data_IF_916659271740
#
_entry.id   IF_916659271740
#
_cell.length_a   1.000
_cell.length_b   1.000
_cell.length_c   1.000
_cell.angle_alpha   90.00
_cell.angle_beta   90.00
_cell.angle_gamma   90.00
#
_symmetry.space_group_name_H-M   'P 1'
#
loop_
_entity.id
_entity.type
_entity.pdbx_description
1 polymer ?
#
# COMPACT_ATOMS: atom_id res chain seq x y z
N UNK A 1 23.68 55.54 -41.28
CA UNK A 1 24.21 55.35 -40.40
C UNK A 1 23.41 54.23 -38.80
N UNK A 2 23.91 53.26 -38.87
CA UNK A 2 23.32 52.00 -38.62
C UNK A 2 24.48 51.89 -37.03
N UNK A 3 23.55 51.91 -35.42
CA UNK A 3 24.28 51.23 -34.88
C UNK A 3 23.42 50.96 -33.22
N UNK A 4 22.56 50.34 -33.21
CA UNK A 4 23.16 48.99 -32.24
C UNK A 4 22.78 49.49 -31.15
N UNK A 5 22.30 49.56 -30.70
CA UNK A 5 21.34 48.82 -29.09
C UNK A 5 21.91 47.53 -28.33
N UNK A 6 22.41 47.87 -27.62
CA UNK A 6 23.42 46.98 -26.58
C UNK A 6 22.75 47.37 -25.13
N UNK A 7 21.35 46.70 -24.77
CA UNK A 7 21.28 46.96 -23.46
C UNK A 7 21.92 45.47 -23.16
N UNK A 8 23.22 45.20 -22.30
CA UNK A 8 23.35 44.74 -21.30
C UNK A 8 22.95 45.03 -20.03
N UNK A 9 21.59 44.63 -19.73
CA UNK A 9 21.31 44.70 -18.53
C UNK A 9 21.35 43.26 -17.94
N UNK A 10 21.93 43.11 -16.92
CA UNK A 10 22.97 42.58 -15.72
C UNK A 10 21.77 41.35 -15.68
N UNK A 11 21.96 40.27 -16.09
CA UNK A 11 21.51 39.18 -15.46
C UNK A 11 21.97 38.46 -14.09
N UNK A 12 21.80 39.25 -13.08
CA UNK A 12 22.17 39.38 -11.36
C UNK A 12 20.96 39.41 -10.66
N UNK A 13 19.98 38.54 -11.05
CA UNK A 13 19.13 38.19 -9.48
C UNK A 13 18.56 36.81 -10.17
N UNK A 14 19.20 35.46 -9.94
CA UNK A 14 18.72 34.41 -9.68
C UNK A 14 18.51 33.70 -8.77
N UNK A 15 18.70 34.61 -7.32
CA UNK A 15 18.29 34.42 -6.08
C UNK A 15 17.32 34.36 -5.79
N UNK A 16 15.98 35.12 -6.21
CA UNK A 16 15.19 35.62 -5.55
C UNK A 16 13.91 34.53 -6.24
N UNK A 17 14.14 33.15 -6.03
CA UNK A 17 12.97 32.19 -6.21
C UNK A 17 13.14 31.86 -5.04
N UNK A 18 11.41 32.31 -3.99
CA UNK A 18 11.43 31.87 -2.89
C UNK A 18 11.68 30.47 -2.52
N UNK A 19 12.30 30.07 -1.90
CA UNK A 19 12.99 28.93 -0.98
C UNK A 19 11.15 28.52 -0.25
N UNK A 20 10.15 29.05 -0.34
CA UNK A 20 9.14 28.35 0.18
C UNK A 20 8.31 27.29 -0.82
N UNK A 21 9.25 26.56 -1.37
CA UNK A 21 8.64 25.52 -2.01
C UNK A 21 9.69 23.90 -1.79
N UNK A 22 11.20 24.24 -0.73
CA UNK A 22 11.86 23.25 -0.23
C UNK A 22 11.59 23.10 1.29
N UNK A 23 10.92 21.92 1.20
CA UNK A 23 10.16 21.14 2.02
C UNK A 23 9.72 21.51 3.66
N UNK A 24 8.16 21.78 3.12
CA UNK A 24 7.07 22.15 4.04
C UNK A 24 6.83 20.62 3.89
N UNK A 25 7.17 20.20 5.18
CA UNK A 25 6.88 18.62 5.76
C UNK A 25 5.84 19.08 6.93
N UNK A 26 4.86 18.42 7.40
CA UNK A 26 3.97 18.46 9.06
C UNK A 26 4.22 16.71 9.09
N UNK A 27 4.16 16.75 10.54
CA UNK A 27 3.66 15.54 11.53
C UNK A 27 2.51 15.29 11.49
N UNK A 28 2.57 13.51 11.19
CA UNK A 28 0.87 13.16 10.85
C UNK A 28 0.31 12.89 12.25
N UNK A 29 -0.71 13.36 12.12
CA UNK A 29 -1.96 13.56 13.46
C UNK A 29 -2.22 11.89 14.16
N UNK A 30 -2.26 11.96 15.14
CA UNK A 30 -2.84 10.18 15.60
C UNK A 30 -4.34 9.76 15.00
N UNK A 31 -4.61 10.62 14.52
CA UNK A 31 -6.51 10.36 13.81
C UNK A 31 -6.23 9.79 12.14
N UNK A 32 -5.16 11.05 11.80
CA UNK A 32 -5.17 10.48 10.13
C UNK A 32 -3.66 9.59 10.57
N UNK A 33 -3.02 8.98 10.73
CA UNK A 33 -2.18 7.47 11.31
C UNK A 33 -3.40 6.54 11.15
N UNK A 34 -4.02 6.53 12.11
CA UNK A 34 -5.14 5.40 12.47
C UNK A 34 -5.76 5.04 11.58
N UNK A 35 -6.44 6.06 10.51
CA UNK A 35 -6.78 5.93 9.48
C UNK A 35 -5.68 5.42 8.10
N UNK A 36 -4.33 5.75 8.16
CA UNK A 36 -4.07 4.72 7.47
C UNK A 36 -3.85 3.43 7.55
N UNK A 37 -3.21 3.04 9.10
CA UNK A 37 -3.13 2.02 9.07
C UNK A 37 -4.35 1.28 9.37
N UNK A 38 -5.60 1.14 9.53
CA UNK A 38 -6.75 0.53 9.20
C UNK A 38 -6.90 0.59 7.71
N UNK A 39 -6.66 1.59 7.07
CA UNK A 39 -6.62 1.28 5.72
C UNK A 39 -6.14 0.22 4.95
N UNK A 40 -4.57 0.08 5.59
CA UNK A 40 -3.61 -0.85 4.99
C UNK A 40 -4.10 -2.02 5.08
N UNK A 41 -4.55 -2.39 6.28
CA UNK A 41 -4.76 -3.64 7.28
C UNK A 41 -5.93 -4.61 6.10
N UNK A 42 -7.07 -3.16 5.57
CA UNK A 42 -8.52 -3.57 5.22
C UNK A 42 -8.03 -3.83 4.25
N UNK A 43 -7.31 -3.26 3.24
CA UNK A 43 -6.72 -2.96 2.12
C UNK A 43 -5.84 -4.07 1.53
N UNK A 44 -5.01 -4.66 2.26
CA UNK A 44 -4.14 -5.97 2.29
C UNK A 44 -5.10 -7.19 2.54
N UNK A 45 -6.05 -7.44 3.22
CA UNK A 45 -7.38 -8.40 3.20
C UNK A 45 -8.27 -8.15 2.12
N UNK A 46 -8.56 -7.24 1.71
CA UNK A 46 -9.35 -7.22 0.51
C UNK A 46 -8.26 -7.67 -1.02
N UNK A 47 -7.19 -7.67 -0.84
CA UNK A 47 -6.21 -7.82 -1.78
C UNK A 47 -6.00 -9.09 -2.08
N UNK A 48 -5.92 -9.32 -0.51
CA UNK A 48 -6.42 -11.18 -0.21
C UNK A 48 -7.59 -12.23 -0.68
N UNK A 49 -8.58 -11.52 -0.61
CA UNK A 49 -9.54 -11.92 -1.08
C UNK A 49 -9.91 -12.01 -2.34
N UNK A 50 -9.33 -10.81 -3.13
CA UNK A 50 -9.41 -10.82 -4.81
C UNK A 50 -8.49 -11.85 -5.20
N UNK A 51 -7.17 -12.03 -4.87
CA UNK A 51 -6.64 -12.75 -5.30
C UNK A 51 -7.07 -14.41 -4.95
N UNK A 52 -7.76 -14.91 -3.93
CA UNK A 52 -8.59 -16.12 -3.66
C UNK A 52 -9.72 -16.18 -4.34
N UNK A 53 -10.21 -15.03 -4.98
CA UNK A 53 -11.17 -14.69 -5.92
C UNK A 53 -11.20 -14.95 -7.54
N UNK A 54 -9.79 -14.66 -7.79
CA UNK A 54 -9.47 -14.97 -9.30
C UNK A 54 -8.65 -16.49 -9.56
N UNK A 55 -8.32 -16.70 -8.15
CA UNK A 55 -7.79 -18.39 -8.41
C UNK A 55 -9.06 -19.23 -8.81
N UNK A 56 -10.12 -18.81 -8.37
CA UNK A 56 -11.51 -19.93 -8.18
C UNK A 56 -12.13 -19.08 -8.93
N UNK A 57 -12.91 -18.54 -9.89
CA UNK A 57 -13.08 -17.42 -10.35
C UNK A 57 -12.35 -18.26 -12.10
N UNK A 58 -11.12 -18.47 -11.94
CA UNK A 58 -10.28 -18.65 -12.92
C UNK A 58 -10.49 -20.37 -13.34
N UNK A 59 -10.57 -21.25 -12.01
CA UNK A 59 -11.38 -22.55 -11.76
C UNK A 59 -12.59 -22.99 -12.22
N UNK A 60 -13.27 -22.26 -11.80
CA UNK A 60 -15.10 -22.50 -12.33
C UNK A 60 -15.78 -21.53 -12.98
N UNK A 61 -15.11 -20.42 -13.73
CA UNK A 61 -15.73 -20.01 -14.67
C UNK A 61 -14.50 -19.26 -15.78
N UNK A 62 -14.34 -20.09 -16.39
CA UNK A 62 -12.97 -19.68 -17.44
C UNK A 62 -13.77 -18.68 -18.11
N UNK A 63 -15.08 -18.62 -18.66
CA UNK A 63 -15.82 -17.58 -19.88
C UNK A 63 -15.09 -16.39 -19.24
N UNK A 64 -15.17 -15.90 -17.78
CA UNK A 64 -14.76 -14.78 -16.65
C UNK A 64 -13.29 -14.07 -17.36
N UNK A 65 -13.26 -14.17 -18.54
CA UNK A 65 -11.36 -13.40 -18.23
C UNK A 65 -11.15 -11.86 -18.88
N UNK A 66 -12.25 -11.35 -18.88
CA UNK A 66 -12.05 -10.10 -19.20
C UNK A 66 -12.13 -9.31 -17.96
N UNK A 67 -13.15 -10.09 -16.57
CA UNK A 67 -13.16 -9.54 -15.02
C UNK A 67 -12.08 -10.14 -14.57
N UNK A 68 -11.57 -11.32 -14.61
CA UNK A 68 -10.83 -12.00 -14.13
C UNK A 68 -9.71 -11.12 -14.48
N UNK A 69 -8.86 -9.99 -15.55
CA UNK A 69 -8.07 -9.07 -15.79
C UNK A 69 -8.78 -7.96 -15.53
N UNK A 70 -9.69 -7.76 -14.80
CA UNK A 70 -9.93 -6.18 -14.27
C UNK A 70 -9.74 -6.83 -12.79
N UNK A 71 -9.96 -7.69 -12.20
CA UNK A 71 -8.90 -8.35 -10.91
C UNK A 71 -7.57 -7.78 -11.28
N UNK A 72 -6.99 -8.37 -11.67
CA UNK A 72 -5.51 -8.48 -11.59
C UNK A 72 -5.11 -6.15 -11.57
N UNK A 73 -5.76 -5.76 -12.34
CA UNK A 73 -5.55 -4.93 -12.66
C UNK A 73 -5.86 -3.91 -10.87
N UNK A 74 -7.79 -4.28 -10.84
CA UNK A 74 -7.88 -3.91 -8.88
C UNK A 74 -6.54 -3.84 -8.14
N UNK A 75 -5.83 -5.34 -8.19
CA UNK A 75 -4.66 -5.15 -7.23
C UNK A 75 -3.69 -4.26 -7.02
N UNK A 76 -3.16 -3.91 -8.79
CA UNK A 76 -2.08 -3.15 -8.78
C UNK A 76 -2.41 -2.06 -8.25
N UNK A 77 -3.26 -1.94 -8.70
CA UNK A 77 -3.89 -0.28 -8.51
C UNK A 77 -4.29 0.11 -6.69
N UNK A 78 -4.50 -0.71 -6.43
CA UNK A 78 -4.48 -0.67 -4.59
C UNK A 78 -3.36 -0.74 -3.81
N UNK A 79 -2.75 -1.99 -4.45
CA UNK A 79 -1.29 -1.96 -3.91
C UNK A 79 -0.15 -1.11 -4.07
N UNK A 80 -0.67 -0.25 -5.40
CA UNK A 80 -0.13 1.25 -5.38
C UNK A 80 -0.57 2.58 -4.68
N UNK A 81 -1.66 2.59 -4.32
CA UNK A 81 -2.41 3.45 -3.45
C UNK A 81 -1.94 2.89 -1.98
N UNK A 82 -1.98 1.89 -1.44
CA UNK A 82 -1.18 1.28 0.05
C UNK A 82 0.07 1.93 -0.17
N UNK A 83 1.17 1.43 -1.02
CA UNK A 83 2.19 1.74 -1.20
C UNK A 83 2.87 3.10 -1.57
N UNK A 84 1.75 4.13 -1.79
CA UNK A 84 1.81 5.78 -1.66
C UNK A 84 1.81 5.72 0.02
N UNK A 85 0.86 5.46 0.57
CA UNK A 85 0.55 5.57 2.21
C UNK A 85 1.54 5.03 3.27
N UNK A 86 2.39 3.92 2.73
CA UNK A 86 3.21 3.58 3.77
C UNK A 86 4.42 4.51 4.08
N UNK A 87 4.82 4.88 3.35
CA UNK A 87 5.56 5.59 3.38
C UNK A 87 5.50 7.67 4.29
N UNK A 88 3.93 7.57 3.92
CA UNK A 88 3.61 8.25 5.32
C UNK A 88 3.58 7.75 6.69
N UNK A 89 3.06 6.98 6.85
CA UNK A 89 3.36 5.79 7.86
C UNK A 89 4.32 5.86 8.65
N UNK A 90 5.82 5.46 8.01
CA UNK A 90 6.79 5.26 8.00
C UNK A 90 7.98 6.20 8.83
N UNK A 91 7.37 7.09 7.85
CA UNK A 91 8.35 8.18 8.36
C UNK A 91 7.49 9.63 9.23
N UNK A 92 5.68 8.92 9.53
CA UNK A 92 5.11 10.26 10.45
C UNK A 92 5.14 11.35 10.14
N UNK A 93 5.48 11.73 8.47
CA UNK A 93 5.16 12.79 8.20
C UNK A 93 4.78 12.99 6.73
N UNK A 94 4.12 13.86 6.69
CA UNK A 94 3.06 14.71 5.03
C UNK A 94 4.04 15.04 4.35
N UNK A 95 4.61 15.02 3.19
CA UNK A 95 5.51 16.11 2.44
C UNK A 95 4.72 16.01 0.98
N UNK A 96 5.13 17.20 0.43
CA UNK A 96 4.27 17.36 -0.21
C UNK A 96 4.49 16.07 -2.09
N UNK A 97 5.46 15.72 -1.89
CA UNK A 97 5.85 14.77 -2.52
C UNK A 97 4.79 13.31 -2.48
N UNK A 98 4.62 13.10 -1.22
CA UNK A 98 3.49 12.39 -0.62
C UNK A 98 2.26 12.53 -1.06
N UNK A 99 1.68 13.45 -0.66
CA UNK A 99 0.45 13.83 -1.10
C UNK A 99 0.21 14.22 -2.62
N UNK A 100 1.32 14.43 -3.84
CA UNK A 100 0.90 14.39 -5.21
C UNK A 100 0.84 12.75 -5.64
N UNK A 101 1.93 11.53 -5.23
CA UNK A 101 1.93 10.84 -5.27
C UNK A 101 0.16 10.12 -5.30
N UNK A 102 0.06 10.12 -3.70
CA UNK A 102 -1.38 9.75 -3.47
C UNK A 102 -2.32 9.72 -4.05
N UNK A 103 -2.41 11.57 -4.63
CA UNK A 103 -3.77 11.85 -5.34
C UNK A 103 -3.58 11.41 -6.58
N UNK A 104 -2.29 11.10 -7.50
CA UNK A 104 -2.37 10.44 -8.81
C UNK A 104 -2.18 9.32 -8.88
N UNK A 105 -2.32 8.46 -7.67
CA UNK A 105 -2.84 6.92 -7.34
C UNK A 105 -4.27 6.78 -7.08
N UNK A 106 -4.71 7.88 -6.83
CA UNK A 106 -6.51 7.82 -6.51
C UNK A 106 -7.00 8.57 -7.37
N UNK A 107 -6.51 9.39 -8.59
CA UNK A 107 -6.92 9.61 -9.75
C UNK A 107 -6.79 8.63 -10.88
N UNK A 108 -5.89 7.60 -10.86
CA UNK A 108 -5.54 6.75 -11.86
C UNK A 108 -6.87 5.71 -11.35
N UNK A 109 -6.69 5.26 -9.94
CA UNK A 109 -7.64 4.08 -9.58
C UNK A 109 -9.04 4.78 -9.93
N UNK A 110 -9.68 5.90 -9.36
CA UNK A 110 -10.82 6.18 -9.95
C UNK A 110 -11.40 6.72 -10.69
N UNK A 111 -10.75 7.43 -11.48
CA UNK A 111 -11.37 8.06 -12.57
C UNK A 111 -12.35 7.08 -13.82
N UNK A 112 -13.35 7.76 -14.10
CA UNK A 112 -14.34 7.30 -14.57
C UNK A 112 -14.54 7.78 -16.06
N UNK A 113 -14.07 8.94 -16.43
CA UNK A 113 -14.28 9.58 -17.64
C UNK A 113 -12.33 10.15 -18.15
N UNK A 114 -12.42 10.11 -19.62
CA UNK A 114 -13.21 9.36 -20.34
C UNK A 114 -12.92 8.10 -20.50
N UNK A 115 -12.09 7.74 -20.05
CA UNK A 115 -12.19 5.94 -19.76
C UNK A 115 -12.48 5.49 -18.45
N UNK A 116 -13.01 4.70 -17.82
CA UNK A 116 -13.13 4.34 -16.67
C UNK A 116 -12.01 3.19 -16.12
N UNK A 117 -11.62 3.53 -14.90
CA UNK A 117 -10.35 2.58 -14.31
C UNK A 117 -10.71 1.24 -14.08
N UNK A 118 -10.19 0.43 -13.55
CA UNK A 118 -9.97 -1.03 -13.46
C UNK A 118 -11.11 -0.81 -12.10
N UNK A 119 -11.12 -0.34 -11.44
CA UNK A 119 -12.21 0.04 -10.46
C UNK A 119 -13.68 0.10 -10.49
N UNK A 120 -13.71 0.92 -12.07
CA UNK A 120 -15.47 0.96 -12.77
C UNK A 120 -15.85 0.04 -13.65
N UNK A 121 -14.56 -0.42 -14.09
CA UNK A 121 -14.74 -1.88 -15.14
C UNK A 121 -15.46 -2.97 -14.27
N UNK A 122 -14.85 -2.97 -12.98
CA UNK A 122 -15.22 -3.81 -12.26
C UNK A 122 -16.42 -3.71 -11.30
N UNK A 123 -16.79 -2.21 -10.88
CA UNK A 123 -17.81 -2.26 -10.45
C UNK A 123 -19.02 -2.06 -11.68
N UNK A 124 -18.98 -2.12 -12.66
CA UNK A 124 -20.59 -2.38 -13.71
C UNK A 124 -20.37 -3.39 -13.96
N UNK A 125 -19.48 -4.60 -13.95
CA UNK A 125 -19.49 -5.94 -14.33
C UNK A 125 -19.85 -6.78 -12.94
N UNK A 126 -19.81 -6.06 -11.83
CA UNK A 126 -19.74 -7.23 -10.80
C UNK A 126 -21.19 -7.67 -10.42
N UNK A 127 -22.44 -6.88 -10.78
CA UNK A 127 -23.46 -7.75 -10.68
C UNK A 127 -23.81 -8.91 -11.53
N UNK A 128 -23.43 -8.82 -12.94
CA UNK A 128 -23.55 -9.58 -13.89
C UNK A 128 -22.57 -11.22 -13.18
N UNK A 129 -21.70 -11.25 -12.41
CA UNK A 129 -20.64 -12.06 -12.56
C UNK A 129 -21.22 -12.12 -10.99
N UNK A 130 -21.89 -11.95 -10.14
CA UNK A 130 -22.62 -12.35 -9.12
C UNK A 130 -23.67 -13.04 -9.52
N UNK A 131 -24.77 -12.63 -10.62
CA UNK A 131 -25.92 -13.49 -11.23
C UNK A 131 -25.24 -14.84 -11.77
N UNK A 132 -23.50 -15.04 -12.86
CA UNK A 132 -23.08 -15.88 -13.00
C UNK A 132 -22.63 -17.33 -11.96
N UNK A 133 -21.80 -16.66 -10.93
CA UNK A 133 -21.91 -17.29 -9.88
C UNK A 133 -22.99 -18.30 -9.45
N UNK A 134 -23.87 -17.41 -8.82
CA UNK A 134 -25.35 -17.81 -8.40
C UNK A 134 -26.19 -19.00 -9.12
N UNK A 135 -26.02 -18.96 -10.12
CA UNK A 135 -27.06 -19.25 -11.02
C UNK A 135 -26.05 -20.60 -11.63
N UNK A 136 -24.79 -20.57 -11.86
CA UNK A 136 -23.78 -21.58 -12.21
C UNK A 136 -24.37 -23.27 -11.41
N UNK A 137 -24.74 -24.02 -12.21
CA UNK A 137 -25.25 -25.57 -11.29
C UNK A 137 -23.89 -26.71 -11.52
N UNK A 138 -23.01 -25.61 -11.96
CA UNK A 138 -21.20 -27.16 -11.46
C UNK A 138 -20.47 -26.77 -10.18
N UNK A 139 -21.04 -25.72 -9.74
CA UNK A 139 -20.32 -25.10 -8.39
C UNK A 139 -21.35 -25.46 -7.19
N UNK A 140 -20.62 -26.02 -5.99
CA UNK A 140 -21.37 -26.40 -4.97
C UNK A 140 -21.64 -25.23 -3.98
N UNK A 141 -22.83 -24.68 -3.32
CA UNK A 141 -23.52 -23.89 -2.62
C UNK A 141 -22.77 -23.27 -2.11
N UNK A 142 -21.88 -23.94 -0.77
CA UNK A 142 -20.85 -23.31 -0.10
C UNK A 142 -19.57 -22.43 -0.63
N UNK A 143 -19.25 -22.91 -1.89
CA UNK A 143 -18.30 -22.31 -2.72
C UNK A 143 -19.06 -21.07 -3.30
N UNK A 144 -20.09 -21.20 -4.26
CA UNK A 144 -20.62 -20.37 -4.57
C UNK A 144 -20.75 -19.05 -3.63
N UNK A 145 -21.36 -19.16 -1.99
CA UNK A 145 -21.68 -18.12 -1.53
C UNK A 145 -20.28 -17.71 -0.92
N UNK A 146 -19.18 -18.51 -0.61
CA UNK A 146 -18.17 -18.03 -0.32
C UNK A 146 -17.29 -17.18 -1.90
N UNK A 147 -17.52 -17.31 -2.90
CA UNK A 147 -16.89 -16.62 -3.92
C UNK A 147 -17.54 -15.19 -4.31
N UNK A 148 -18.91 -14.90 -4.07
CA UNK A 148 -20.21 -14.30 -4.28
C UNK A 148 -19.51 -12.78 -2.91
N UNK A 149 -19.01 -13.74 -1.37
CA UNK A 149 -18.46 -13.01 -0.32
C UNK A 149 -17.52 -12.40 -0.89
N UNK A 150 -16.38 -13.12 -1.38
CA UNK A 150 -15.07 -12.85 -1.69
C UNK A 150 -14.78 -11.35 -2.76
N UNK A 151 -15.69 -11.23 -3.99
CA UNK A 151 -16.02 -10.46 -5.08
C UNK A 151 -17.05 -9.16 -4.50
N UNK A 152 -17.20 -9.43 -3.14
CA UNK A 152 -18.54 -8.17 -2.88
C UNK A 152 -16.85 -7.03 -2.76
N UNK A 153 -17.47 -5.83 -2.76
CA UNK A 153 -16.28 -4.69 -2.80
C UNK A 153 -16.72 -3.96 -1.51
N UNK A 154 -15.82 -3.98 -0.52
CA UNK A 154 -16.12 -3.42 0.91
C UNK A 154 -16.37 -2.18 0.92
N UNK A 155 -17.55 -2.08 1.05
CA UNK A 155 -18.06 -0.30 1.27
C UNK A 155 -17.36 0.36 2.70
N UNK A 156 -16.96 -0.13 3.56
CA UNK A 156 -16.02 0.61 4.61
C UNK A 156 -14.94 0.49 4.53
N UNK A 157 -14.25 -0.02 3.50
CA UNK A 157 -13.07 -0.06 2.73
C UNK A 157 -12.87 1.49 2.56
N UNK A 158 -13.69 1.91 1.51
CA UNK A 158 -13.90 2.86 0.21
C UNK A 158 -14.46 3.75 1.20
N UNK A 159 -14.86 4.03 2.84
CA UNK A 159 -15.46 5.12 3.34
C UNK A 159 -14.01 5.47 4.04
N UNK A 160 -13.73 4.78 4.91
CA UNK A 160 -12.22 4.78 5.38
C UNK A 160 -11.59 5.46 4.06
N UNK A 161 -11.35 4.94 3.07
CA UNK A 161 -9.99 5.99 2.08
C UNK A 161 -10.75 7.49 1.83
N UNK A 162 -12.34 7.69 1.62
CA UNK A 162 -12.59 9.02 1.22
C UNK A 162 -12.20 10.04 2.40
N UNK A 163 -12.50 9.07 3.90
CA UNK A 163 -12.37 10.16 4.64
C UNK A 163 -10.91 10.35 5.26
N UNK A 164 -9.98 9.42 4.71
CA UNK A 164 -8.36 9.69 4.70
C UNK A 164 -8.46 11.12 3.68
N UNK A 165 -8.59 11.05 2.17
CA UNK A 165 -8.43 11.97 1.42
C UNK A 165 -9.10 13.27 1.78
N UNK A 166 -9.99 13.55 2.84
CA UNK A 166 -10.96 14.49 3.14
C UNK A 166 -9.69 14.77 4.14
N UNK A 167 -9.57 14.53 4.76
CA UNK A 167 -8.72 14.82 6.02
C UNK A 167 -6.91 15.08 5.69
N UNK A 168 -6.58 14.49 4.51
CA UNK A 168 -5.37 15.15 3.88
C UNK A 168 -6.07 16.60 3.17
N UNK A 169 -6.99 16.68 2.57
CA UNK A 169 -7.38 17.70 1.97
C UNK A 169 -7.38 18.59 3.18
N UNK A 170 -8.31 18.98 4.08
CA UNK A 170 -8.25 19.71 5.19
C UNK A 170 -6.87 20.06 5.69
N UNK A 171 -5.80 19.52 4.97
CA UNK A 171 -4.56 19.64 6.07
C UNK A 171 -3.62 20.05 5.49
N UNK A 172 -3.71 19.97 3.85
CA UNK A 172 -2.66 20.30 2.41
C UNK A 172 -3.26 21.91 2.32
N UNK A 173 -2.03 22.36 3.15
CA UNK A 173 -1.76 23.93 2.34
C UNK A 173 -0.78 24.43 1.26
N UNK A 174 -0.46 23.14 0.75
CA UNK A 174 0.61 23.34 -0.56
C UNK A 174 -0.55 23.39 -2.38
N UNK A 175 0.12 23.65 -3.24
CA UNK A 175 0.08 23.85 -4.33
C UNK A 175 -0.62 22.43 -4.74
N UNK A 176 -0.99 21.50 -4.20
CA UNK A 176 -1.35 19.86 -4.60
C UNK A 176 -2.89 19.98 -3.92
N UNK A 177 -3.12 20.98 -3.89
CA UNK A 177 -4.71 21.00 -3.08
C UNK A 177 -5.62 20.36 -4.57
N UNK A 178 -5.81 21.11 -5.07
CA UNK A 178 -6.79 20.82 -6.26
C UNK A 178 -6.30 20.01 -6.99
N UNK A 179 -5.20 18.60 -6.85
CA UNK A 179 -5.41 17.52 -7.51
C UNK A 179 -5.78 16.60 -6.47
N UNK A 180 -5.30 17.12 -5.04
CA UNK A 180 -5.90 15.97 -3.57
C UNK A 180 -7.45 16.07 -3.82
N UNK A 181 -8.24 17.27 -4.19
CA UNK A 181 -9.52 17.98 -4.34
C UNK A 181 -10.22 17.32 -5.22
N UNK A 182 -9.75 16.53 -6.69
CA UNK A 182 -10.12 16.06 -7.89
C UNK A 182 -10.08 14.56 -7.28
N UNK A 183 -8.75 14.11 -6.98
CA UNK A 183 -8.82 12.49 -6.06
C UNK A 183 -10.25 11.85 -5.02
N UNK A 184 -10.26 13.39 -4.39
CA UNK A 184 -11.65 12.73 -2.93
C UNK A 184 -12.23 12.71 -3.78
N UNK A 185 -13.32 14.07 -5.07
CA UNK A 185 -14.33 13.86 -5.55
C UNK A 185 -14.17 12.21 -6.10
N UNK A 186 -13.27 11.94 -6.90
CA UNK A 186 -13.64 10.59 -7.42
C UNK A 186 -13.31 9.76 -6.49
N UNK A 187 -12.68 9.46 -5.60
CA UNK A 187 -13.43 8.48 -4.36
C UNK A 187 -14.32 8.71 -3.94
N UNK A 188 -14.78 9.73 -3.28
CA UNK A 188 -16.23 9.98 -2.85
C UNK A 188 -17.48 9.54 -3.74
N UNK A 189 -17.55 9.75 -4.52
CA UNK A 189 -18.50 9.54 -5.91
C UNK A 189 -18.90 7.64 -6.34
N UNK A 190 -17.17 7.12 -6.17
CA UNK A 190 -17.03 5.79 -6.33
C UNK A 190 -17.80 4.91 -4.67
N UNK A 191 -17.18 5.83 -3.51
CA UNK A 191 -17.87 4.95 -2.28
C UNK A 191 -19.19 5.11 -1.75
N UNK A 192 -19.80 6.14 -2.64
CA UNK A 192 -21.48 6.37 -2.64
C UNK A 192 -22.17 5.43 -3.84
N UNK A 193 -21.09 5.06 -4.91
CA UNK A 193 -21.45 4.17 -5.72
C UNK A 193 -21.86 2.45 -5.21
N UNK A 194 -20.75 2.31 -4.41
CA UNK A 194 -20.61 1.20 -3.60
C UNK A 194 -21.15 0.77 -3.22
N UNK A 195 -21.65 1.73 -1.76
CA UNK A 195 -23.00 1.15 -0.82
C UNK A 195 -23.99 1.17 -1.61
N UNK A 196 -24.11 2.20 -2.30
CA UNK A 196 -25.66 2.01 -3.17
C UNK A 196 -26.09 0.37 -3.75
N UNK A 197 -24.74 0.01 -4.27
CA UNK A 197 -24.67 -0.92 -4.81
C UNK A 197 -24.40 -2.48 -4.17
N UNK A 198 -24.38 -2.42 -2.51
CA UNK A 198 -23.71 -3.21 -2.19
C UNK A 198 -24.88 -3.65 -1.19
N UNK A 199 -26.42 -2.60 -0.91
CA UNK A 199 -27.42 -2.67 -0.52
C UNK A 199 -28.26 -3.50 -1.06
N UNK A 200 -28.16 -3.01 -2.41
CA UNK A 200 -28.87 -3.98 -3.26
C UNK A 200 -28.70 -5.89 -3.77
N UNK A 201 -26.78 -5.59 -3.66
CA UNK A 201 -26.20 -7.36 -3.99
C UNK A 201 -27.03 -7.81 -2.33
N UNK A 202 -26.75 -7.24 -1.24
CA UNK A 202 -27.25 -8.00 -0.13
C UNK A 202 -28.47 -8.38 -0.39
N UNK A 203 -29.37 -7.95 -0.75
CA UNK A 203 -31.00 -8.27 -0.91
C UNK A 203 -30.95 -9.43 -1.88
N UNK A 204 -30.33 -9.34 -3.24
CA UNK A 204 -30.48 -10.48 -4.23
C UNK A 204 -30.07 -11.61 -4.13
N UNK A 205 -28.26 -11.09 -3.57
CA UNK A 205 -27.33 -12.72 -3.76
C UNK A 205 -27.25 -12.98 -2.32
N UNK A 206 -27.81 -12.24 -1.14
CA UNK A 206 -27.50 -12.70 0.32
C UNK A 206 -26.33 -12.35 0.71
N UNK A 207 -25.46 -11.52 0.21
CA UNK A 207 -23.73 -11.36 0.62
C UNK A 207 -23.80 -9.61 1.43
N UNK A 208 -23.55 -10.30 2.41
CA UNK A 208 -23.03 -8.62 2.96
C UNK A 208 -21.15 -8.38 3.84
N UNK A 209 -21.22 -7.46 3.66
CA UNK A 209 -19.67 -7.45 4.16
C UNK A 209 -19.85 -7.60 5.83
N UNK A 210 -18.53 -8.52 5.81
CA UNK A 210 -18.27 -9.07 6.92
C UNK A 210 -18.10 -8.17 8.03
N UNK A 211 -18.61 -8.13 9.03
CA UNK A 211 -18.03 -6.87 10.17
C UNK A 211 -16.66 -7.06 10.75
N UNK A 212 -16.49 -8.42 10.63
CA UNK A 212 -14.87 -8.82 11.85
C UNK A 212 -13.97 -8.39 10.64
N UNK A 213 -13.98 -8.37 9.23
CA UNK A 213 -12.95 -8.30 8.34
C UNK A 213 -13.16 -6.58 7.84
N UNK A 214 -14.04 -5.49 7.66
CA UNK A 214 -14.14 -4.49 7.53
C UNK A 214 -15.04 -4.05 8.33
N UNK A 215 -14.33 -3.71 9.78
CA UNK A 215 -14.74 -2.53 10.68
C UNK A 215 -14.76 -1.10 10.30
N UNK A 216 -15.45 -0.59 10.97
CA UNK A 216 -15.45 1.16 11.54
C UNK A 216 -14.10 1.35 12.06
N UNK A 217 -13.64 2.75 11.57
CA UNK A 217 -12.53 3.17 12.43
C UNK A 217 -12.63 3.32 14.12
N UNK A 218 -13.66 3.27 14.50
CA UNK A 218 -14.29 3.45 16.07
C UNK A 218 -13.89 2.20 16.99
N UNK A 219 -13.63 1.04 15.85
CA UNK A 219 -13.38 -0.23 16.57
C UNK A 219 -11.76 -0.32 16.83
N UNK A 220 -10.89 0.41 16.39
CA UNK A 220 -9.63 0.75 15.99
C UNK A 220 -8.78 1.17 16.95
N UNK A 221 -7.33 0.90 17.67
CA UNK A 221 -6.61 1.79 18.49
C UNK A 221 -5.18 2.23 17.88
N UNK A 222 -4.74 3.37 17.93
CA UNK A 222 -3.00 3.60 17.50
C UNK A 222 -2.51 2.27 18.68
N UNK A 223 -2.58 2.17 19.65
CA UNK A 223 -2.28 1.03 20.79
C UNK A 223 -2.00 -0.35 19.66
N UNK A 224 -3.20 -1.02 18.94
CA UNK A 224 -3.09 -2.16 18.61
C UNK A 224 -2.08 -2.34 17.16
N UNK A 225 -1.72 -1.00 17.06
CA UNK A 225 -0.26 -1.29 15.95
C UNK A 225 1.01 -0.69 16.69
N UNK A 226 0.86 -0.27 18.08
CA UNK A 226 1.91 0.61 18.51
C UNK A 226 2.46 -0.49 19.70
N UNK A 227 2.91 -1.52 19.73
CA UNK A 227 3.57 -2.11 20.23
C UNK A 227 5.05 -2.66 19.50
N UNK A 228 5.50 -2.47 18.26
CA UNK A 228 6.55 -2.13 17.94
C UNK A 228 7.51 -0.97 18.23
N UNK A 229 7.73 -0.67 19.53
CA UNK A 229 8.96 -0.26 19.99
C UNK A 229 9.89 -1.17 19.87
N UNK A 230 10.36 -0.92 18.16
CA UNK A 230 11.33 -2.49 18.22
C UNK A 230 12.23 -2.38 16.73
N UNK A 231 11.94 -1.52 15.85
CA UNK A 231 12.51 -0.94 15.10
C UNK A 231 13.70 0.65 15.58
N UNK A 232 15.00 0.23 16.07
CA UNK A 232 15.94 0.19 16.55
C UNK A 232 16.25 1.71 15.44
N UNK A 233 16.12 3.25 16.18
CA UNK A 233 16.56 4.39 15.61
C UNK A 233 18.23 3.65 15.91
N UNK A 234 18.75 3.89 14.65
CA UNK A 234 20.35 3.53 14.18
C UNK A 234 21.31 4.08 15.62
N UNK A 235 21.79 3.14 16.61
CA UNK A 235 22.66 3.90 17.98
C UNK A 235 23.53 2.61 17.61
N UNK A 236 24.70 3.61 16.88
CA UNK A 236 26.03 3.27 16.90
C UNK A 236 26.17 1.79 17.68
N UNK A 237 26.15 0.85 16.25
CA UNK A 237 27.20 -0.46 16.87
C UNK A 237 28.85 0.34 16.29
N UNK A 238 29.13 0.89 17.37
CA UNK A 238 30.92 0.91 17.35
C UNK A 238 31.41 -0.12 17.07
N UNK A 239 31.70 -0.49 15.87
CA UNK A 239 32.50 -1.46 15.50
C UNK A 239 33.50 -1.86 16.21
N UNK A 240 34.01 -2.93 17.34
CA UNK A 240 34.71 -3.00 18.10
C UNK A 240 35.90 -3.57 17.19
N UNK A 241 37.05 -2.93 17.33
CA UNK A 241 38.45 -3.37 16.19
C UNK A 241 38.46 -4.77 16.95
N UNK A 242 38.51 -5.46 15.78
CA UNK A 242 39.13 -6.92 15.63
C UNK A 242 40.57 -6.59 16.22
N UNK A 243 40.68 -6.94 17.34
CA UNK A 243 42.05 -7.31 17.78
C UNK A 243 42.60 -8.61 17.33
N UNK A 244 43.41 -8.15 17.04
CA UNK A 244 44.32 -9.54 16.22
C UNK A 244 45.03 -10.75 17.22
N UNK A 245 44.72 -12.08 16.49
CA UNK A 245 45.27 -13.11 17.54
C UNK A 245 46.65 -12.84 17.97
N UNK A 246 46.90 -12.81 19.58
CA UNK A 246 47.72 -13.29 20.10
C UNK A 246 48.15 -14.54 20.22
N UNK A 247 49.12 -15.79 20.49
CA UNK A 247 49.11 -17.09 20.38
C UNK A 247 49.04 -17.26 21.77
N UNK A 248 48.91 -18.85 21.82
CA UNK A 248 48.65 -19.33 23.19
C UNK A 248 50.13 -19.59 24.03
N UNK A 249 49.79 -18.67 25.00
CA UNK A 249 51.08 -19.41 26.16
C UNK A 249 50.87 -20.25 27.12
N UNK A 250 51.80 -21.15 26.71
CA UNK A 250 51.91 -22.97 27.20
C UNK A 250 52.88 -22.83 28.51
N UNK A 251 51.75 -23.22 29.56
CA UNK A 251 53.14 -23.79 30.71
C UNK A 251 52.34 -24.74 31.61
N UNK A 252 53.43 -25.85 31.55
CA UNK A 252 52.62 -26.84 32.21
C UNK A 252 53.31 -28.27 31.89
N UNK A 253 54.78 -28.40 32.29
CA UNK A 253 55.58 -29.78 32.97
C UNK A 253 54.90 -31.00 32.67
N UNK A 254 55.99 -31.72 32.22
CA UNK A 254 56.99 -32.88 32.85
C UNK A 254 55.73 -34.24 32.62
N UNK A 255 55.98 -34.98 31.64
CA UNK A 255 57.20 -36.26 31.85
C UNK A 255 56.95 -37.52 31.13
N UNK A 256 58.33 -38.19 30.72
CA UNK A 256 58.24 -39.88 30.54
C UNK A 256 58.02 -40.26 29.04
N UNK A 257 58.98 -41.37 28.32
CA UNK A 257 59.16 -42.59 28.25
C UNK A 257 59.58 -42.35 26.54
N UNK A 258 60.50 -42.86 25.91
CA UNK A 258 61.37 -43.65 25.55
C UNK A 258 60.72 -44.56 24.18
N UNK A 259 61.94 -44.69 23.08
CA UNK A 259 61.51 -46.10 22.14
C UNK A 259 60.56 -45.98 21.14
N UNK A 260 60.53 -46.29 19.95
CA UNK A 260 62.14 -47.00 19.49
C UNK A 260 61.47 -46.94 17.68
N UNK A 261 62.21 -46.70 16.62
CA UNK A 261 62.71 -47.84 15.60
C UNK A 261 60.97 -47.61 14.39
N UNK A 262 60.97 -47.44 13.19
CA UNK A 262 62.11 -47.80 11.90
C UNK A 262 61.99 -47.25 11.12
N UNK A 263 63.02 -47.13 9.99
CA UNK A 263 63.09 -47.14 8.55
C UNK A 263 62.80 -47.88 7.69
N UNK A 264 63.03 -47.89 6.66
CA UNK A 264 63.27 -47.03 5.71
C UNK A 264 62.48 -46.44 4.25
N UNK A 265 63.19 -45.83 3.36
CA UNK A 265 62.19 -45.53 2.01
C UNK A 265 62.56 -46.23 0.70
N UNK A 266 61.31 -46.52 -0.16
CA UNK A 266 61.41 -47.01 -1.46
C UNK A 266 60.58 -46.18 -2.54
N UNK A 267 61.42 -45.35 -3.41
CA UNK A 267 61.73 -45.49 -4.92
C UNK A 267 62.85 -44.42 -5.55
#
# INVERSE_FOLDING_TARGET
MSASLSLYDDFEDFDDQPEYQRNLQYDVEDDVLLQMHVLREQGNLFIGNLKIAKTRLHTYFPGLTLFISYLEGLIDEFERVLGSLERMITTRRIRYADIESVSQALTTAFTKDPHPSRHWHYFFDHKSVLNDIKQSRRVEAGIKHTLMQQVLLPKSLFEILEKLAEMLLRRTTFGGVTMLQNAYQLVSKFATEVTSANLKNGVEFGVVENPGDFAPVSQYSLSMYGSERGLTRTGAVRRRRSQSPQPPTRTGAIRRGRRSTSAPPRQ
#
